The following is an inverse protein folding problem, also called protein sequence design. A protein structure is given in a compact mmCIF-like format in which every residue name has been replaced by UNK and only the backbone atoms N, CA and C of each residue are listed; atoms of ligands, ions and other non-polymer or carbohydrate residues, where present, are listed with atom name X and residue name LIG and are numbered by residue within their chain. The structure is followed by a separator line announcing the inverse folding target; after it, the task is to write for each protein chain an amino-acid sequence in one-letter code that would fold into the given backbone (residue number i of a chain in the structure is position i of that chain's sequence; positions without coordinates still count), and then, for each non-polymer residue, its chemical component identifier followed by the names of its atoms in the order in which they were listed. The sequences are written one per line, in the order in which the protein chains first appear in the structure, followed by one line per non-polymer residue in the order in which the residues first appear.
data_IF_918075255507
#
_entry.id   IF_918075255507
#
_cell.length_a   1.000
_cell.length_b   1.000
_cell.length_c   1.000
_cell.angle_alpha   90.00
_cell.angle_beta   90.00
_cell.angle_gamma   90.00
#
_symmetry.space_group_name_H-M   'P 1'
#
loop_
_entity.id
_entity.type
_entity.pdbx_description
1 polymer ?
#
# COMPACT_ATOMS: atom_id res chain seq x y z
N UNK A 1 2.22 6.84 19.23
CA UNK A 1 3.07 5.51 18.77
C UNK A 1 3.89 5.45 18.01
N UNK A 2 5.51 4.98 17.82
CA UNK A 2 5.55 4.75 16.55
C UNK A 2 5.62 3.66 15.46
N UNK A 3 5.24 3.48 14.44
CA UNK A 3 4.58 2.39 13.81
C UNK A 3 5.94 1.96 12.89
N UNK A 4 6.70 0.74 13.04
CA UNK A 4 7.49 0.15 11.15
C UNK A 4 6.43 0.06 9.93
N UNK A 5 6.64 0.77 9.25
CA UNK A 5 5.97 0.63 8.06
C UNK A 5 5.91 -0.94 7.45
N UNK A 6 7.10 -1.62 7.21
CA UNK A 6 7.32 -2.34 6.58
C UNK A 6 6.63 -3.47 7.76
N UNK A 7 6.41 -4.13 9.02
CA UNK A 7 5.73 -4.49 9.85
C UNK A 7 4.47 -4.29 9.77
N UNK A 8 4.10 -3.00 9.81
CA UNK A 8 2.39 -3.07 9.24
C UNK A 8 2.34 -3.55 8.32
N UNK A 9 2.95 -3.05 7.17
CA UNK A 9 2.32 -3.85 6.01
C UNK A 9 2.26 -5.39 6.01
N UNK A 10 3.38 -5.75 6.40
CA UNK A 10 3.56 -7.54 6.37
C UNK A 10 2.04 -8.00 7.35
N UNK A 11 1.88 -7.33 8.52
CA UNK A 11 0.60 -8.13 8.94
C UNK A 11 -0.76 -7.71 8.56
N UNK A 12 -1.04 -6.65 7.66
CA UNK A 12 -1.69 -6.26 7.22
C UNK A 12 -2.03 -7.69 5.70
N UNK A 13 -1.00 -7.88 5.27
CA UNK A 13 -0.95 -8.46 3.61
C UNK A 13 -1.24 -10.48 4.58
N UNK A 14 -0.73 -10.33 5.81
CA UNK A 14 -0.32 -11.91 6.41
C UNK A 14 -2.01 -12.42 6.83
N UNK A 15 -2.66 -11.65 7.09
CA UNK A 15 -4.08 -11.16 7.92
C UNK A 15 -5.22 -11.55 6.65
N UNK A 16 -4.82 -10.63 5.60
CA UNK A 16 -6.08 -10.26 4.57
C UNK A 16 -5.02 -9.25 3.30
N UNK A 17 -4.54 -9.91 2.20
CA UNK A 17 -3.76 -10.02 1.49
C UNK A 17 -5.03 -8.70 0.28
N UNK A 18 -5.93 -8.60 0.51
CA UNK A 18 -7.15 -8.14 -0.34
C UNK A 18 -7.16 -6.74 0.29
N UNK A 19 -6.86 -6.69 1.80
CA UNK A 19 -7.07 -4.97 2.28
C UNK A 19 -6.71 -3.71 2.32
N UNK A 20 -5.47 -4.53 2.00
CA UNK A 20 -4.35 -3.21 1.69
C UNK A 20 -4.63 -2.42 0.13
N UNK A 21 -4.15 -1.59 0.40
CA UNK A 21 -4.20 -0.39 -1.30
C UNK A 21 -3.04 0.82 -0.84
N UNK A 22 -1.73 1.02 -1.20
CA UNK A 22 -0.98 2.14 -1.65
C UNK A 22 -1.55 3.51 -2.22
N UNK A 23 -1.56 4.40 -1.47
CA UNK A 23 -1.69 5.52 -1.84
C UNK A 23 -1.39 6.93 -1.58
N UNK A 24 -0.39 7.72 -2.65
CA UNK A 24 0.29 8.53 -1.52
C UNK A 24 0.23 10.13 -1.08
N UNK A 25 -1.37 10.10 -0.94
CA UNK A 25 -1.89 11.01 -0.60
C UNK A 25 -1.06 12.67 -0.39
N UNK A 26 -1.11 12.54 -1.85
CA UNK A 26 0.00 14.45 -1.75
C UNK A 26 -1.00 14.94 -1.75
N UNK A 27 -0.89 16.25 -1.04
CA UNK A 27 0.43 16.80 -1.14
C UNK A 27 1.06 16.67 0.46
N UNK A 28 0.69 15.18 1.42
CA UNK A 28 0.83 14.65 2.60
C UNK A 28 0.80 15.39 3.71
N UNK A 29 -0.56 16.18 3.57
CA UNK A 29 -1.09 16.70 4.54
C UNK A 29 -0.92 16.64 6.07
N UNK A 30 -0.85 15.59 6.73
CA UNK A 30 -0.85 14.32 7.56
C UNK A 30 0.59 13.82 8.09
N UNK A 31 1.23 13.64 7.15
CA UNK A 31 2.29 12.80 7.81
C UNK A 31 3.34 13.86 8.40
N UNK A 32 3.98 13.18 9.23
CA UNK A 32 5.39 13.99 9.54
C UNK A 32 6.63 14.35 8.61
N UNK A 33 6.51 13.98 7.43
CA UNK A 33 7.87 13.99 6.88
C UNK A 33 7.07 13.52 5.49
N UNK A 34 7.59 14.18 4.52
CA UNK A 34 7.48 14.10 2.91
C UNK A 34 7.32 13.66 2.41
N UNK A 35 6.69 13.09 1.39
CA UNK A 35 6.59 12.01 0.38
C UNK A 35 7.88 11.64 -0.09
N UNK A 36 8.12 10.33 -0.43
CA UNK A 36 9.11 9.82 -0.91
C UNK A 36 8.63 8.38 -2.06
N UNK A 37 9.64 9.10 -2.96
CA UNK A 37 9.00 7.90 -4.68
C UNK A 37 10.25 5.96 -3.65
N UNK A 38 11.17 6.24 -2.71
CA UNK A 38 10.91 4.95 -1.92
C UNK A 38 10.38 4.22 -0.68
N UNK A 39 9.35 5.16 -0.55
CA UNK A 39 8.01 4.59 -0.05
C UNK A 39 7.69 3.31 -1.13
N UNK A 40 7.66 4.11 -2.23
CA UNK A 40 7.02 2.41 -2.87
C UNK A 40 7.70 0.93 -2.83
N UNK A 41 9.09 1.43 -2.46
CA UNK A 41 10.36 0.23 -3.14
C UNK A 41 10.04 -0.08 -1.56
N UNK A 42 9.80 0.31 -0.33
CA UNK A 42 9.47 -0.03 0.73
C UNK A 42 8.65 -1.20 0.81
N UNK A 43 7.03 -0.18 0.37
CA UNK A 43 6.10 -1.19 0.40
C UNK A 43 5.91 -2.34 -0.62
N UNK A 44 6.32 -2.57 -1.67
CA UNK A 44 6.81 -3.42 -2.59
C UNK A 44 7.40 -4.75 -1.77
N UNK A 45 8.41 -4.36 -1.09
CA UNK A 45 9.00 -5.24 -0.70
C UNK A 45 8.65 -6.30 0.33
N UNK A 46 7.72 -5.34 0.98
CA UNK A 46 7.05 -5.63 2.37
C UNK A 46 5.85 -6.65 2.20
N UNK A 47 5.51 -6.51 0.72
CA UNK A 47 3.97 -6.94 0.68
C UNK A 47 4.02 -8.23 -0.43
N UNK A 48 6.26 -8.22 -1.03
CA UNK A 48 5.93 -9.59 -1.39
C UNK A 48 5.65 -10.17 -2.84
N UNK A 49 4.55 -11.29 -2.70
CA UNK A 49 4.20 -12.01 -3.99
C UNK A 49 2.72 -11.09 -3.87
N UNK A 50 2.54 -10.34 -3.00
CA UNK A 50 1.35 -9.26 -3.10
C UNK A 50 1.35 -7.82 -3.33
N UNK A 51 2.64 -7.33 -4.11
CA UNK A 51 3.16 -6.47 -4.42
C UNK A 51 2.35 -5.72 -5.37
N UNK A 52 1.91 -6.69 -6.23
CA UNK A 52 1.01 -5.82 -7.56
C UNK A 52 -0.70 -6.08 -6.92
N UNK A 53 -0.97 -6.25 -6.56
CA UNK A 53 -2.49 -6.19 -5.22
C UNK A 53 -2.14 -5.11 -4.63
N UNK A 54 -1.65 -4.85 -4.15
CA UNK A 54 -1.69 -3.38 -3.00
C UNK A 54 -1.10 -2.72 -3.89
N UNK A 55 -0.37 -2.26 -5.39
CA UNK A 55 -0.33 -1.40 -5.60
C UNK A 55 -1.67 -1.08 -7.18
N UNK A 56 -2.10 -1.83 -7.05
CA UNK A 56 -3.45 -1.75 -8.17
C UNK A 56 -4.70 -2.33 -7.89
N UNK A 57 -4.49 -3.82 -7.86
CA UNK A 57 -5.69 -4.70 -8.18
C UNK A 57 -6.65 -4.46 -6.66
N UNK A 58 -5.88 -4.73 -5.69
CA UNK A 58 -6.64 -4.10 -4.85
C UNK A 58 -7.73 -2.56 -4.84
N UNK A 59 -6.95 -2.03 -5.16
CA UNK A 59 -7.51 -0.22 -5.44
C UNK A 59 -8.86 -0.57 -6.38
N UNK A 60 -8.22 -1.17 -7.90
CA UNK A 60 -9.27 -1.69 -8.87
C UNK A 60 -10.50 -2.39 -8.32
N UNK A 61 -10.71 -3.48 -7.57
CA UNK A 61 -11.64 -3.78 -6.63
C UNK A 61 -12.58 -2.68 -6.13
N UNK A 62 -12.14 -1.95 -5.28
CA UNK A 62 -12.55 -1.23 -4.52
C UNK A 62 -13.27 -0.27 -4.89
N UNK A 63 -12.48 0.14 -6.10
CA UNK A 63 -13.13 1.01 -6.83
C UNK A 63 -14.28 1.00 -8.10
N UNK A 64 -14.37 -0.31 -7.96
CA UNK A 64 -15.55 -0.67 -9.11
C UNK A 64 -14.84 -0.82 -10.66
N UNK A 65 -13.56 -0.79 -10.70
CA UNK A 65 -12.84 -0.69 -12.40
C UNK A 65 -12.04 -2.12 -12.47
N UNK A 66 -12.11 -2.73 -12.02
CA UNK A 66 -12.06 -4.39 -12.33
C UNK A 66 -12.37 -4.95 -13.49
N UNK A 67 -13.27 -4.70 -13.65
CA UNK A 67 -13.93 -4.84 -15.15
C UNK A 67 -13.62 -4.04 -16.35
N UNK A 68 -12.59 -3.50 -16.25
CA UNK A 68 -11.99 -2.25 -16.95
C UNK A 68 -10.67 -2.62 -17.08
N UNK A 69 -9.81 -3.27 -16.64
CA UNK A 69 -8.70 -3.63 -16.85
C UNK A 69 -8.02 -4.95 -16.76
#
# INVERSE_FOLDING_TARGET
MDLDPREVVRRIVDVDPTALMAGTDLPSQRASRVFSVDDFRLIGEAAAVHADDVFFANAARFYGLDDVF
#
